data_IF_563479454628
#
_entry.id   IF_563479454628
#
_cell.length_a   1.000
_cell.length_b   1.000
_cell.length_c   1.000
_cell.angle_alpha   90.00
_cell.angle_beta   90.00
_cell.angle_gamma   90.00
#
_symmetry.space_group_name_H-M   'P 1'
#
loop_
_entity.id
_entity.type
_entity.pdbx_description
1 polymer ?
#
# COMPACT_ATOMS: atom_id res chain seq x y z
N UNK A 1 -7.81 15.70 12.68
CA UNK A 1 -6.83 14.78 13.86
C UNK A 1 -7.00 13.50 13.53
N UNK A 2 -5.64 12.52 12.09
CA UNK A 2 -5.91 11.53 12.23
C UNK A 2 -5.89 10.29 13.36
N UNK A 3 -6.67 9.40 13.57
CA UNK A 3 -6.88 8.69 14.34
C UNK A 3 -5.50 7.88 14.80
N UNK A 4 -5.01 7.61 15.78
CA UNK A 4 -3.76 7.08 16.31
C UNK A 4 -3.35 5.47 15.91
N UNK A 5 -4.87 4.84 15.90
CA UNK A 5 -5.23 3.52 15.52
C UNK A 5 -5.12 3.23 14.34
N UNK A 6 -5.31 4.23 13.36
CA UNK A 6 -5.45 4.32 11.48
C UNK A 6 -4.14 4.67 11.22
N UNK A 7 -3.28 5.41 12.16
CA UNK A 7 -1.89 5.75 11.44
C UNK A 7 -1.18 4.25 12.01
N UNK A 8 -1.06 3.69 13.04
CA UNK A 8 -0.65 2.12 13.09
C UNK A 8 -0.96 1.15 12.11
N UNK A 9 -2.39 0.69 11.84
CA UNK A 9 -2.56 0.42 10.63
C UNK A 9 -2.26 0.74 9.27
N UNK A 10 -1.98 2.16 9.15
CA UNK A 10 -1.86 2.18 7.56
C UNK A 10 0.15 1.96 7.83
N UNK A 11 0.54 2.63 8.91
CA UNK A 11 1.61 1.88 8.91
C UNK A 11 2.39 0.12 8.88
N UNK A 12 1.65 -0.38 9.40
CA UNK A 12 1.50 -1.72 9.22
C UNK A 12 1.29 -2.46 7.70
N UNK A 13 0.74 -2.18 7.25
CA UNK A 13 -0.36 -2.11 5.35
C UNK A 13 1.08 -1.52 4.53
N UNK A 14 1.77 -0.66 5.01
CA UNK A 14 2.92 0.04 4.24
C UNK A 14 3.78 -0.25 4.26
N UNK A 15 4.44 -1.44 5.36
CA UNK A 15 5.38 -2.19 5.44
C UNK A 15 5.17 -3.62 5.15
N UNK A 16 4.04 -3.92 5.22
CA UNK A 16 3.88 -4.98 4.39
C UNK A 16 3.74 -4.80 2.53
N UNK A 17 3.23 -4.04 2.19
CA UNK A 17 3.41 -3.36 0.75
C UNK A 17 4.92 -3.63 0.08
N UNK A 18 5.47 -3.11 0.94
CA UNK A 18 6.48 -3.07 0.56
C UNK A 18 7.85 -3.90 0.69
N UNK A 19 7.19 -4.54 1.82
CA UNK A 19 8.06 -5.94 2.06
C UNK A 19 7.74 -7.07 0.69
N UNK A 20 6.33 -7.05 0.22
CA UNK A 20 6.24 -7.60 -0.52
C UNK A 20 6.33 -7.39 -2.12
N UNK A 21 7.01 -6.00 -2.09
CA UNK A 21 8.13 -5.92 -3.33
C UNK A 21 9.13 -6.18 -3.61
N UNK A 22 9.64 -6.89 -2.30
CA UNK A 22 10.91 -7.68 -2.44
C UNK A 22 11.00 -8.90 -3.26
N UNK A 23 9.38 -9.36 -2.84
CA UNK A 23 9.59 -10.54 -3.38
C UNK A 23 8.41 -10.83 -4.72
N UNK A 24 8.36 -12.04 -5.04
CA UNK A 24 7.15 -12.58 -6.30
C UNK A 24 6.32 -12.13 -6.35
N UNK A 25 5.92 -11.54 -4.66
CA UNK A 25 4.12 -11.52 -4.34
C UNK A 25 3.95 -9.91 -4.29
N UNK A 26 4.82 -9.40 -4.72
CA UNK A 26 4.14 -7.68 -5.61
C UNK A 26 3.00 -7.44 -5.98
N UNK A 27 3.04 -8.64 -7.60
CA UNK A 27 1.83 -8.65 -8.36
C UNK A 27 0.57 -9.17 -7.68
N UNK A 28 0.60 -9.74 -6.63
CA UNK A 28 -0.49 -10.30 -5.28
C UNK A 28 -1.33 -8.80 -4.94
N UNK A 29 -0.33 -8.17 -4.33
CA UNK A 29 -0.04 -6.89 -3.42
C UNK A 29 -1.17 -5.61 -4.39
N UNK A 30 -0.14 -5.75 -5.64
CA UNK A 30 -0.99 -4.35 -6.11
C UNK A 30 -2.60 -4.88 -6.79
N UNK A 31 -2.78 -6.05 -7.18
CA UNK A 31 -3.73 -6.03 -7.87
C UNK A 31 -4.72 -6.09 -6.80
N UNK A 32 -4.75 -6.24 -5.33
CA UNK A 32 -5.29 -6.27 -4.34
C UNK A 32 -5.59 -4.90 -3.62
N UNK A 33 -4.88 -3.70 -3.86
CA UNK A 33 -4.93 -2.62 -3.55
C UNK A 33 -5.21 -1.88 -5.21
N UNK A 34 -5.36 -1.71 -6.08
CA UNK A 34 -6.25 -1.95 -7.10
C UNK A 34 -7.46 -2.22 -6.89
N UNK A 35 -7.93 -3.05 -6.29
CA UNK A 35 -9.16 -3.73 -6.29
C UNK A 35 -10.24 -2.69 -5.19
N UNK A 36 -9.61 -2.22 -4.37
CA UNK A 36 -9.89 -1.25 -3.80
C UNK A 36 -10.62 0.23 -3.88
N UNK A 37 -9.29 0.42 -4.71
CA UNK A 37 -9.49 2.09 -5.55
C UNK A 37 -9.90 1.61 -6.62
N UNK A 38 -10.65 0.73 -7.48
CA UNK A 38 -11.62 0.25 -8.36
C UNK A 38 -12.85 0.94 -7.47
N UNK A 39 -13.24 0.61 -6.58
CA UNK A 39 -14.61 1.17 -6.26
C UNK A 39 -14.41 2.74 -6.05
N UNK A 40 -13.58 3.34 -6.02
CA UNK A 40 -13.41 5.00 -5.56
C UNK A 40 -13.23 5.45 -7.32
N UNK A 41 -13.12 5.09 -7.81
CA UNK A 41 -12.62 5.92 -9.28
C UNK A 41 -11.06 5.94 -9.56
N UNK A 42 -10.10 5.72 -8.26
CA UNK A 42 -8.51 6.41 -8.71
C UNK A 42 -7.75 5.47 -8.80
N UNK A 43 -7.74 4.12 -9.30
CA UNK A 43 -7.27 2.75 -9.54
C UNK A 43 -6.09 3.47 -10.49
N UNK A 44 -6.31 4.30 -11.50
CA UNK A 44 -5.65 4.36 -12.65
C UNK A 44 -4.34 5.01 -11.84
N UNK A 45 -4.83 5.78 -10.96
CA UNK A 45 -3.57 6.72 -10.09
C UNK A 45 -2.83 5.99 -8.99
N UNK A 46 -3.79 5.14 -8.48
CA UNK A 46 -3.19 4.21 -7.66
C UNK A 46 -2.14 2.90 -7.78
N UNK A 47 -2.61 2.56 -9.53
CA UNK A 47 -1.90 1.59 -9.94
C UNK A 47 -0.33 2.34 -10.77
N UNK A 48 -0.53 3.45 -11.41
CA UNK A 48 0.65 3.97 -11.78
C UNK A 48 1.57 4.25 -10.95
N UNK A 49 1.23 4.85 -9.46
CA UNK A 49 2.53 5.16 -8.10
C UNK A 49 2.87 3.98 -8.08
N UNK A 50 2.04 2.73 -7.95
CA UNK A 50 2.45 1.31 -6.98
C UNK A 50 3.54 0.88 -8.00
N UNK A 51 3.44 1.09 -9.38
CA UNK A 51 4.28 0.62 -10.58
C UNK A 51 5.58 1.41 -10.61
N UNK A 52 5.39 2.71 -10.55
CA UNK A 52 6.74 3.50 -10.60
C UNK A 52 7.67 3.35 -9.09
N UNK A 53 6.94 2.93 -7.93
CA UNK A 53 8.09 2.42 -6.53
C UNK A 53 8.24 1.47 -6.93
N UNK A 54 7.71 0.46 -8.12
CA UNK A 54 8.36 -0.75 -7.56
C UNK A 54 9.91 -0.85 -8.56
N UNK A 55 9.62 -0.08 -9.65
CA UNK A 55 10.45 0.36 -10.63
C UNK A 55 11.82 0.99 -9.93
N UNK A 56 11.31 1.83 -9.18
CA UNK A 56 12.69 2.40 -8.48
C UNK A 56 12.89 1.07 -7.36
N UNK A 57 12.83 0.69 -6.82
CA UNK A 57 12.73 -0.61 -5.95
C UNK A 57 13.82 -1.46 -6.66
N UNK A 58 13.57 -1.87 -7.71
CA UNK A 58 13.96 -2.71 -8.73
C UNK A 58 15.51 -2.54 -9.31
N UNK A 59 15.37 -1.22 -9.90
CA UNK A 59 16.34 0.02 -10.12
C UNK A 59 17.73 -0.14 -9.02
N UNK A 60 17.35 0.15 -7.85
CA UNK A 60 17.97 0.26 -7.10
C UNK A 60 19.01 -0.37 -6.58
N UNK A 61 19.90 0.23 -6.50
CA UNK A 61 21.71 -0.51 -5.83
C UNK A 61 21.13 -1.24 -4.73
N UNK A 62 20.47 -0.33 -3.98
CA UNK A 62 20.57 -0.83 -2.33
C UNK A 62 18.96 -0.95 -2.27
N UNK A 63 18.06 -1.70 -2.45
CA UNK A 63 16.57 -2.10 -2.57
C UNK A 63 16.04 -2.02 -1.39
N UNK A 64 16.67 -2.60 -0.10
CA UNK A 64 16.35 -2.80 1.34
C UNK A 64 16.24 -1.06 2.10
N UNK A 65 17.48 -0.11 1.21
CA UNK A 65 17.64 1.34 1.69
C UNK A 65 16.18 1.94 0.71
N UNK A 66 16.12 1.00 -0.01
CA UNK A 66 14.89 2.36 -1.43
C UNK A 66 13.60 1.94 -0.96
N UNK A 67 13.08 0.81 -0.15
CA UNK A 67 12.11 0.38 0.69
C UNK A 67 12.06 0.92 1.79
N UNK A 68 13.11 1.59 2.52
CA UNK A 68 13.09 1.78 3.50
C UNK A 68 12.09 3.68 3.24
N UNK A 69 13.17 4.01 2.22
CA UNK A 69 12.34 5.48 1.97
C UNK A 69 11.30 5.81 1.44
N UNK A 70 10.35 4.46 0.79
CA UNK A 70 9.05 4.73 0.37
C UNK A 70 8.03 4.17 1.38
N UNK A 71 8.39 3.51 2.14
CA UNK A 71 7.65 3.58 3.59
C UNK A 71 6.98 4.89 4.15
N UNK A 72 7.22 5.60 4.51
CA UNK A 72 6.64 6.65 4.65
C UNK A 72 5.55 7.27 3.70
N UNK A 73 5.84 7.41 2.71
CA UNK A 73 5.17 7.83 1.15
C UNK A 73 3.82 6.90 1.09
N UNK A 74 4.03 5.31 1.61
CA UNK A 74 3.16 4.51 1.46
C UNK A 74 2.37 4.66 2.62
N UNK A 75 2.81 5.10 3.83
CA UNK A 75 2.32 4.96 5.17
C UNK A 75 1.02 6.47 4.68
N UNK A 76 1.54 7.75 4.10
CA UNK A 76 0.66 8.87 3.76
C UNK A 76 -0.54 8.38 2.66
N UNK A 77 -0.37 7.56 2.31
CA UNK A 77 -1.39 7.55 0.63
C UNK A 77 -2.43 6.47 1.62
N UNK A 78 -1.90 5.29 2.20
CA UNK A 78 -2.59 4.08 3.06
C UNK A 78 -3.53 5.37 4.34
N UNK A 79 -2.99 6.02 5.09
CA UNK A 79 -3.67 6.85 5.80
C UNK A 79 -4.99 8.17 5.28
N UNK A 80 -4.39 8.18 3.75
CA UNK A 80 -5.54 9.11 3.10
C UNK A 80 -6.61 7.99 2.30
N UNK A 81 -6.02 6.83 2.23
CA UNK A 81 -7.35 6.02 1.74
C UNK A 81 -8.17 5.43 3.15
N UNK A 82 -7.83 4.65 4.08
CA UNK A 82 -8.42 4.63 5.20
C UNK A 82 -9.24 5.52 5.61
N UNK A 83 -8.24 6.94 5.82
CA UNK A 83 -9.29 8.05 6.07
C UNK A 83 -10.48 8.22 5.53
N UNK A 84 -10.82 8.27 4.42
CA UNK A 84 -11.72 8.21 3.36
C UNK A 84 -13.02 7.37 3.23
N UNK A 85 -12.41 5.98 3.64
CA UNK A 85 -13.55 4.68 3.74
C UNK A 85 -12.91 4.20 5.04
N UNK A 86 -14.01 4.45 6.13
CA UNK A 86 -13.95 3.71 7.08
C UNK A 86 -15.26 2.20 6.87
N UNK A 87 -15.58 2.14 5.99
CA UNK A 87 -16.13 0.80 5.53
C UNK A 87 -14.85 -0.28 5.22
N UNK A 88 -13.35 0.28 5.02
CA UNK A 88 -12.23 -0.89 4.42
C UNK A 88 -11.89 -0.76 5.67
N UNK A 89 -12.50 -0.80 7.18
CA UNK A 89 -11.58 -1.26 8.85
C UNK A 89 -12.36 -2.51 9.23
N UNK A 90 -13.43 -3.31 8.25
CA UNK A 90 -13.76 -4.18 8.82
C UNK A 90 -14.11 -5.18 8.08
N UNK A 91 -12.88 -5.37 6.75
CA UNK A 91 -13.42 -6.66 6.25
C UNK A 91 -12.59 -8.07 6.87
N UNK A 92 -13.07 -8.66 7.28
CA UNK A 92 -12.99 -10.37 8.08
C UNK A 92 -12.68 -10.86 6.96
N UNK A 93 -10.93 -11.62 6.75
CA UNK A 93 -10.90 -12.40 6.26
C UNK A 93 -11.52 -13.50 6.48
N UNK A 94 -12.64 -13.87 5.89
CA UNK A 94 -13.70 -14.51 5.97
C UNK A 94 -13.01 -15.84 5.04
N UNK A 95 -11.92 -16.72 5.39
CA UNK A 95 -11.86 -17.88 4.89
C UNK A 95 -13.07 -18.55 5.05
N UNK A 96 -13.86 -18.95 3.63
CA UNK A 96 -14.93 -20.56 4.01
C UNK A 96 -15.28 -20.86 2.31
#
# INVERSE_FOLDING_TARGET
MVDPSLAALALSAATTVVAAMATDSWNGARNRIARIFRHNGTQTAAEQTLDTNNTLVEQAEDADRTRELLAPQWQAQLEGLLGGHPEARGLPINNS
#
